data_IF_711930717499
#
_entry.id   IF_711930717499
#
_cell.length_a   1.000
_cell.length_b   1.000
_cell.length_c   1.000
_cell.angle_alpha   90.00
_cell.angle_beta   90.00
_cell.angle_gamma   90.00
#
_symmetry.space_group_name_H-M   'P 1'
#
loop_
_entity.id
_entity.type
_entity.pdbx_description
1 polymer ?
#
# COMPACT_ATOMS: atom_id res chain seq x y z
N UNK A 1 21.84 26.18 -46.99
CA UNK A 1 21.74 25.59 -45.42
C UNK A 1 20.67 26.01 -44.60
N UNK A 2 19.94 25.28 -44.20
CA UNK A 2 19.31 25.58 -43.01
C UNK A 2 19.27 24.55 -41.50
N UNK A 3 20.58 24.15 -41.06
CA UNK A 3 20.46 23.48 -39.81
C UNK A 3 19.54 23.55 -38.97
N UNK A 4 18.47 22.71 -39.14
CA UNK A 4 17.88 22.27 -38.00
C UNK A 4 17.85 21.35 -36.81
N UNK A 5 18.15 22.05 -36.09
CA UNK A 5 19.18 21.69 -34.82
C UNK A 5 17.45 20.73 -34.03
N UNK A 6 17.33 19.91 -34.08
CA UNK A 6 16.55 18.77 -33.19
C UNK A 6 17.18 18.71 -31.83
N UNK A 7 16.72 19.78 -31.40
CA UNK A 7 16.38 19.61 -29.83
C UNK A 7 16.00 18.43 -29.21
N UNK A 8 16.79 17.59 -28.98
CA UNK A 8 16.12 16.29 -28.17
C UNK A 8 15.70 16.89 -27.02
N UNK A 9 14.87 17.27 -26.73
CA UNK A 9 13.74 17.02 -25.15
C UNK A 9 14.09 15.93 -24.39
N UNK A 10 15.70 15.89 -23.66
CA UNK A 10 15.71 14.50 -22.85
C UNK A 10 14.68 14.64 -21.81
N UNK A 11 13.39 14.48 -22.14
CA UNK A 11 12.19 14.44 -21.52
C UNK A 11 12.75 13.44 -20.01
N UNK A 12 14.06 13.55 -18.10
CA UNK A 12 14.21 13.22 -17.75
C UNK A 12 13.18 12.11 -17.21
N UNK A 13 13.11 11.03 -17.59
CA UNK A 13 12.21 10.05 -16.75
C UNK A 13 12.29 9.75 -15.52
N UNK A 14 12.21 10.82 -14.97
CA UNK A 14 12.21 10.54 -13.35
C UNK A 14 11.81 9.33 -12.85
N UNK A 15 11.67 7.85 -13.38
CA UNK A 15 11.82 6.43 -12.64
C UNK A 15 11.42 7.06 -11.59
N UNK A 16 10.00 7.56 -11.09
CA UNK A 16 9.96 7.63 -9.61
C UNK A 16 10.90 6.49 -8.22
N UNK A 17 11.75 6.69 -7.95
CA UNK A 17 12.21 5.51 -7.03
C UNK A 17 10.74 5.55 -6.18
N UNK A 18 9.62 4.88 -5.92
CA UNK A 18 8.43 4.61 -5.53
C UNK A 18 9.08 3.41 -4.45
N UNK A 19 9.06 4.20 -3.41
CA UNK A 19 9.53 2.87 -2.29
C UNK A 19 8.38 2.14 -2.51
N UNK A 20 8.64 0.70 -2.39
CA UNK A 20 7.84 -0.84 -2.14
C UNK A 20 6.69 -0.57 -1.54
N UNK A 21 7.15 -0.13 -0.12
CA UNK A 21 6.24 0.10 1.15
C UNK A 21 4.98 1.30 0.33
N UNK A 22 5.44 2.59 -0.60
CA UNK A 22 4.63 3.41 -1.05
C UNK A 22 3.72 2.44 -1.92
N UNK A 23 3.98 1.30 -2.80
CA UNK A 23 3.35 0.71 -3.67
C UNK A 23 2.28 -0.35 -2.71
N UNK A 24 2.63 -0.94 -1.71
CA UNK A 24 2.40 -1.80 -1.18
C UNK A 24 1.00 -1.18 -0.12
N UNK A 25 1.16 0.29 -0.08
CA UNK A 25 0.26 1.09 1.10
C UNK A 25 -0.69 1.32 0.17
N UNK A 26 -0.54 1.67 -1.15
CA UNK A 26 -1.33 2.35 -2.55
C UNK A 26 -2.40 0.94 -2.96
N UNK A 27 -1.64 -0.11 -2.73
CA UNK A 27 -2.23 -1.53 -3.46
C UNK A 27 -3.18 -1.81 -2.08
N UNK A 28 -3.10 -1.77 -0.94
CA UNK A 28 -3.58 -1.86 -0.28
C UNK A 28 -4.84 -0.85 0.10
N UNK A 29 -4.72 0.56 0.22
CA UNK A 29 -6.05 1.27 0.00
C UNK A 29 -6.85 0.96 -1.28
N UNK A 30 -6.69 0.63 -2.49
CA UNK A 30 -7.23 0.15 -3.51
C UNK A 30 -8.41 -1.15 -2.86
N UNK A 31 -7.73 -2.07 -1.86
CA UNK A 31 -8.17 -3.05 -1.37
C UNK A 31 -9.11 -2.75 -0.49
N UNK A 32 -8.72 -1.64 0.03
CA UNK A 32 -10.21 -1.41 1.43
C UNK A 32 -11.02 -0.74 0.82
N UNK A 33 -10.77 0.26 -0.43
CA UNK A 33 -12.10 0.64 -1.06
C UNK A 33 -12.89 -0.30 -1.62
N UNK A 34 -12.36 -1.40 -2.54
CA UNK A 34 -12.91 -2.12 -3.43
C UNK A 34 -13.84 -3.06 -2.40
N UNK A 35 -12.63 -3.70 -1.23
CA UNK A 35 -13.24 -4.69 -0.32
C UNK A 35 -13.64 -4.61 0.66
N UNK A 36 -13.83 -3.38 1.37
CA UNK A 36 -14.30 -2.52 2.43
C UNK A 36 -15.31 -2.02 2.41
N UNK A 37 -14.70 -1.08 1.90
CA UNK A 37 -16.01 0.15 2.17
C UNK A 37 -16.91 -0.05 0.82
N UNK A 38 -16.72 -0.21 -0.38
CA UNK A 38 -17.52 -0.22 -1.48
C UNK A 38 -18.66 -1.21 -2.03
N UNK A 39 -18.39 -2.72 -1.26
CA UNK A 39 -18.80 -3.45 -0.88
C UNK A 39 -20.45 -3.75 -1.01
N UNK A 40 -21.19 -4.08 -2.32
CA UNK A 40 -22.69 -4.14 -2.38
C UNK A 40 -23.27 -4.66 -0.81
N UNK A 41 -22.40 -5.67 -0.20
CA UNK A 41 -22.68 -6.42 1.45
C UNK A 41 -21.70 -5.54 1.99
N UNK A 42 -22.26 -5.14 3.06
CA UNK A 42 -21.40 -4.45 3.97
C UNK A 42 -20.28 -5.41 4.73
N UNK A 43 -19.23 -5.25 5.19
CA UNK A 43 -18.77 -5.92 6.37
C UNK A 43 -18.64 -5.82 7.39
N UNK A 44 -19.42 -6.98 7.95
CA UNK A 44 -19.50 -7.25 9.58
C UNK A 44 -18.43 -6.11 10.36
N UNK A 45 -18.80 -5.73 11.13
CA UNK A 45 -17.83 -4.93 12.11
C UNK A 45 -16.69 -5.83 12.76
N UNK A 46 -16.71 -6.85 13.51
CA UNK A 46 -16.05 -7.44 13.75
C UNK A 46 -15.11 -8.56 13.01
N UNK A 47 -15.57 -8.29 11.18
CA UNK A 47 -14.66 -9.02 10.44
C UNK A 47 -13.94 -7.54 9.56
N UNK A 48 -13.92 -6.62 10.20
CA UNK A 48 -13.33 -5.39 9.76
C UNK A 48 -11.16 -5.60 9.63
N UNK A 49 -11.23 -5.68 10.85
CA UNK A 49 -10.01 -5.89 11.03
C UNK A 49 -9.38 -6.90 10.39
N UNK A 50 -9.60 -8.20 9.97
CA UNK A 50 -9.23 -9.81 9.42
C UNK A 50 -9.29 -9.55 7.75
N UNK A 51 -10.48 -8.45 7.31
CA UNK A 51 -10.21 -8.02 6.36
C UNK A 51 -8.93 -6.83 6.09
N UNK A 52 -8.87 -6.10 6.71
CA UNK A 52 -8.01 -5.30 6.20
C UNK A 52 -6.59 -6.07 6.41
N UNK A 53 -6.49 -6.63 7.60
CA UNK A 53 -4.94 -7.75 7.51
C UNK A 53 -4.75 -8.45 6.04
N UNK A 54 -5.95 -8.92 5.63
CA UNK A 54 -5.89 -9.71 4.08
C UNK A 54 -5.48 -8.80 2.97
N UNK A 55 -6.42 -7.32 3.21
CA UNK A 55 -5.38 -6.51 2.08
C UNK A 55 -4.35 -6.47 2.42
N UNK A 56 -3.59 -6.21 3.47
CA UNK A 56 -2.37 -5.58 3.70
C UNK A 56 -1.07 -6.95 2.75
N UNK A 57 -1.67 -8.08 3.31
CA UNK A 57 -0.58 -9.34 3.47
C UNK A 57 -0.75 -9.42 1.56
N UNK A 58 -1.69 -9.22 1.19
CA UNK A 58 -2.60 -9.35 -0.19
C UNK A 58 -1.30 -8.48 -0.91
N UNK A 59 -1.00 -7.21 -0.45
CA UNK A 59 -0.26 -6.35 -1.16
C UNK A 59 1.44 -6.19 -1.27
N UNK A 60 1.72 -7.14 0.52
CA UNK A 60 3.17 -7.00 0.42
C UNK A 60 3.59 -8.73 -0.19
N UNK A 61 2.84 -9.56 -0.49
CA UNK A 61 2.99 -10.69 -1.21
C UNK A 61 4.30 -10.93 -1.90
N UNK A 62 4.18 -9.67 -3.52
CA UNK A 62 5.37 -9.61 -4.04
C UNK A 62 6.75 -9.02 -3.60
N UNK A 63 6.51 -8.93 -2.21
CA UNK A 63 7.51 -8.03 -1.62
C UNK A 63 8.17 -8.34 -0.22
N UNK A 64 7.92 -9.52 -0.08
CA UNK A 64 7.93 -10.23 1.01
C UNK A 64 9.97 -10.63 1.35
N UNK A 65 10.36 -10.58 0.33
CA UNK A 65 11.88 -11.16 0.54
C UNK A 65 12.59 -9.13 0.68
N UNK A 66 12.03 -8.07 -0.08
CA UNK A 66 12.85 -7.31 0.58
C UNK A 66 12.73 -6.69 1.26
N UNK A 67 11.49 -6.85 1.99
CA UNK A 67 10.62 -6.77 3.48
C UNK A 67 11.56 -7.74 4.62
N UNK A 68 11.61 -8.75 4.58
CA UNK A 68 12.34 -9.85 5.27
C UNK A 68 13.94 -9.00 5.43
N UNK A 69 14.04 -8.45 4.38
CA UNK A 69 15.53 -8.34 4.37
C UNK A 69 15.90 -6.77 5.00
N UNK A 70 14.93 -5.73 4.81
CA UNK A 70 15.25 -4.24 4.73
C UNK A 70 15.16 -3.95 6.21
N UNK A 71 13.94 -5.07 6.89
CA UNK A 71 13.59 -4.78 8.31
C UNK A 71 13.48 -5.68 9.19
N UNK A 72 14.72 -6.84 8.89
CA UNK A 72 15.15 -8.01 9.22
C UNK A 72 13.47 -8.52 10.46
N UNK A 73 12.70 -8.50 9.36
CA UNK A 73 11.48 -9.59 9.76
C UNK A 73 11.16 -10.60 9.32
N UNK A 74 10.25 -11.59 9.78
CA UNK A 74 9.60 -13.02 9.56
C UNK A 74 8.32 -12.49 9.29
N UNK A 75 7.81 -11.94 7.85
CA UNK A 75 6.32 -11.48 7.85
C UNK A 75 5.20 -12.69 7.81
N UNK A 76 5.95 -14.34 7.34
CA UNK A 76 5.18 -15.34 7.63
C UNK A 76 4.72 -15.35 9.35
N UNK A 77 5.85 -14.88 9.81
CA UNK A 77 4.74 -15.32 11.38
C UNK A 77 3.90 -14.30 11.28
N UNK A 78 3.26 -14.50 12.71
CA UNK A 78 2.37 -13.97 13.30
C UNK A 78 2.71 -12.27 13.53
N UNK A 79 4.03 -12.35 13.91
CA UNK A 79 5.07 -11.36 15.04
C UNK A 79 5.27 -9.88 13.73
N UNK A 80 5.70 -11.11 12.32
CA UNK A 80 6.13 -9.83 10.90
C UNK A 80 5.13 -9.17 10.76
N UNK A 81 3.88 -10.36 10.53
CA UNK A 81 2.93 -9.47 9.87
C UNK A 81 2.08 -8.49 10.68
N UNK A 82 2.25 -8.40 12.23
CA UNK A 82 1.60 -7.22 12.69
C UNK A 82 2.74 -5.98 12.70
N UNK A 83 4.52 -6.13 12.66
CA UNK A 83 4.89 -5.40 12.84
C UNK A 83 4.94 -4.50 11.08
N UNK A 84 4.85 -5.20 10.20
CA UNK A 84 4.54 -4.89 8.79
C UNK A 84 3.51 -4.10 8.84
N UNK A 85 1.93 -4.61 9.33
CA UNK A 85 1.01 -3.35 9.55
C UNK A 85 0.89 -2.43 10.11
N UNK A 86 2.01 -2.36 11.55
CA UNK A 86 1.88 -1.49 12.46
C UNK A 86 2.80 -0.38 11.62
N UNK A 87 3.94 -0.17 10.25
CA UNK A 87 4.73 0.06 9.71
C UNK A 87 3.83 1.21 8.39
N UNK A 88 2.90 0.34 8.08
CA UNK A 88 2.47 1.16 7.04
C UNK A 88 1.24 1.82 7.10
N UNK A 89 0.67 1.81 9.00
CA UNK A 89 -0.19 2.56 8.81
C UNK A 89 -0.01 3.95 8.69
N UNK A 90 1.30 4.63 8.72
CA UNK A 90 1.60 6.02 9.00
C UNK A 90 1.12 6.42 6.96
N UNK A 91 1.97 5.33 6.04
CA UNK A 91 1.76 5.56 4.75
C UNK A 91 0.33 5.15 4.13
N UNK A 92 -0.23 4.36 4.82
CA UNK A 92 -1.97 4.49 4.36
C UNK A 92 -2.62 5.73 5.16
N UNK A 93 -1.95 6.36 5.60
CA UNK A 93 -2.86 7.60 6.37
C UNK A 93 -2.13 8.84 5.21
N UNK A 94 -0.84 8.78 4.90
CA UNK A 94 -0.55 9.71 3.91
C UNK A 94 -1.00 9.47 2.32
N UNK A 95 -1.48 8.31 1.91
CA UNK A 95 -1.38 7.73 0.57
C UNK A 95 -3.04 7.95 -0.22
N UNK A 96 -3.54 7.40 1.31
CA UNK A 96 -5.41 7.27 1.41
C UNK A 96 -6.34 7.41 2.27
N UNK A 97 -5.93 8.83 2.56
CA UNK A 97 -6.26 9.78 4.11
C UNK A 97 -8.04 9.19 4.12
N UNK A 98 -8.72 9.71 3.32
CA UNK A 98 -9.78 9.15 3.11
C UNK A 98 -10.49 7.58 3.86
N UNK A 99 -9.80 6.48 3.04
CA UNK A 99 -9.77 5.46 3.36
C UNK A 99 -9.61 4.84 4.37
N UNK A 100 -8.65 5.57 4.86
CA UNK A 100 -7.54 5.35 6.42
C UNK A 100 -8.77 5.52 7.58
N UNK A 101 -9.25 6.85 7.25
CA UNK A 101 -10.21 7.59 8.25
C UNK A 101 -11.51 6.65 8.19
N UNK A 102 -12.10 6.09 7.31
CA UNK A 102 -13.09 5.80 7.59
C UNK A 102 -13.06 3.41 7.76
N UNK A 103 -11.46 3.60 7.55
CA UNK A 103 -11.57 1.79 8.33
C UNK A 103 -11.16 2.06 10.10
N UNK A 104 -10.77 3.59 10.58
CA UNK A 104 -10.27 3.79 11.81
C UNK A 104 -11.66 4.01 12.49
N UNK A 105 -12.80 4.36 11.80
CA UNK A 105 -14.17 4.45 12.69
C UNK A 105 -14.43 3.32 12.84
N UNK A 106 -14.23 2.51 12.30
CA UNK A 106 -14.29 0.75 12.39
C UNK A 106 -13.76 -0.16 12.53
N UNK A 107 -12.44 -0.04 13.66
CA UNK A 107 -11.96 -0.39 14.52
C UNK A 107 -12.01 -0.25 15.89
N UNK A 108 -13.32 1.05 17.08
CA UNK A 108 -13.31 1.18 17.93
C UNK A 108 -14.29 0.28 18.27
#
# INVERSE_FOLDING_TARGET
MKKIILLLLIVPVLGFGQDYMDEIALDTCLCIEEDIIERKKPVKENKIPYKFALCVIQSAEPYVDDINKDFNLDIDSENGAQKLIGMLIINLALKCPDNFKELSKNLK
#
